data_IF_112438498777
#
_entry.id   IF_112438498777
#
_cell.length_a   1.000
_cell.length_b   1.000
_cell.length_c   1.000
_cell.angle_alpha   90.00
_cell.angle_beta   90.00
_cell.angle_gamma   90.00
#
_symmetry.space_group_name_H-M   'P 1'
#
loop_
_entity.id
_entity.type
_entity.pdbx_description
1 polymer ?
#
# COMPACT_ATOMS: atom_id res chain seq x y z
N UNK A 1 31.67 31.23 4.43
CA UNK A 1 31.77 30.03 4.02
C UNK A 1 31.05 30.02 2.90
N UNK A 2 31.52 29.58 1.65
CA UNK A 2 30.74 29.60 0.56
C UNK A 2 30.29 28.26 0.07
N UNK A 3 28.78 27.68 0.28
CA UNK A 3 28.88 25.86 -0.35
C UNK A 3 28.33 26.42 -1.76
N UNK A 4 29.79 25.58 -2.12
CA UNK A 4 29.34 24.90 -3.76
C UNK A 4 28.47 24.06 -3.94
N UNK A 5 27.40 24.69 -5.00
CA UNK A 5 26.54 23.56 -5.50
C UNK A 5 26.93 22.58 -6.46
N UNK A 6 26.69 21.64 -5.98
CA UNK A 6 27.67 20.55 -7.06
C UNK A 6 27.40 20.48 -8.65
N UNK A 7 27.65 20.45 -9.61
CA UNK A 7 27.48 20.23 -11.12
C UNK A 7 26.87 19.12 -11.47
N UNK A 8 27.78 17.82 -11.17
CA UNK A 8 27.78 16.69 -11.18
C UNK A 8 27.16 16.08 -10.20
N UNK A 9 26.65 14.58 -10.26
CA UNK A 9 26.03 13.76 -9.32
C UNK A 9 27.47 13.12 -8.95
N UNK A 10 27.45 12.89 -7.32
CA UNK A 10 28.78 11.75 -6.69
C UNK A 10 28.92 10.58 -6.97
N UNK A 11 27.43 10.24 -7.26
CA UNK A 11 28.03 8.45 -7.89
C UNK A 11 27.62 8.09 -9.09
N UNK A 12 27.15 8.97 -9.94
CA UNK A 12 27.16 8.44 -11.37
C UNK A 12 28.35 9.65 -12.20
N UNK A 13 28.81 10.62 -11.67
CA UNK A 13 28.87 11.80 -12.57
C UNK A 13 28.66 12.58 -13.49
N UNK A 14 27.01 11.97 -13.56
CA UNK A 14 25.92 12.31 -14.68
C UNK A 14 25.57 14.13 -14.24
N UNK A 15 25.54 14.92 -14.99
CA UNK A 15 25.10 16.39 -15.24
C UNK A 15 23.58 16.21 -14.36
N UNK A 16 23.90 16.93 -13.06
CA UNK A 16 22.92 17.18 -12.42
C UNK A 16 21.86 18.37 -12.84
N UNK A 17 20.79 18.39 -12.22
CA UNK A 17 19.63 19.00 -12.97
C UNK A 17 18.80 20.01 -11.82
N UNK A 18 19.11 21.46 -11.86
CA UNK A 18 18.35 22.37 -10.47
C UNK A 18 17.08 22.60 -11.19
N UNK A 19 15.77 22.03 -10.29
CA UNK A 19 14.64 22.09 -10.46
C UNK A 19 13.68 22.07 -8.84
N UNK A 20 12.90 23.64 -8.89
CA UNK A 20 12.55 24.15 -7.72
C UNK A 20 13.51 23.82 -6.24
N UNK A 21 15.07 24.44 -6.52
CA UNK A 21 15.92 24.48 -5.60
C UNK A 21 16.40 22.97 -5.49
N UNK A 22 15.86 22.09 -5.91
CA UNK A 22 16.61 20.86 -5.66
C UNK A 22 17.25 20.25 -6.69
N UNK A 23 18.13 19.46 -6.80
CA UNK A 23 19.34 18.66 -7.59
C UNK A 23 18.68 17.49 -7.66
N UNK A 24 18.47 17.19 -9.12
CA UNK A 24 18.43 16.17 -9.68
C UNK A 24 19.55 15.20 -10.48
N UNK A 25 19.37 13.97 -10.49
CA UNK A 25 20.39 13.26 -11.49
C UNK A 25 19.43 12.57 -12.20
N UNK A 26 19.37 12.72 -13.84
CA UNK A 26 18.31 12.42 -14.60
C UNK A 26 19.06 10.52 -15.05
N UNK A 27 19.80 10.35 -14.65
CA UNK A 27 20.72 8.85 -15.18
C UNK A 27 19.83 8.08 -14.69
N UNK A 28 19.12 7.26 -15.64
CA UNK A 28 18.34 6.12 -15.53
C UNK A 28 19.19 4.63 -14.44
N UNK A 29 20.57 4.87 -15.32
CA UNK A 29 21.12 4.30 -14.54
C UNK A 29 22.65 4.06 -13.35
N UNK A 30 21.62 5.11 -13.02
CA UNK A 30 22.45 5.72 -11.26
C UNK A 30 22.16 5.03 -10.59
N UNK A 31 23.27 4.50 -9.86
CA UNK A 31 22.96 2.85 -8.98
C UNK A 31 22.41 3.62 -7.33
N UNK A 32 22.59 5.41 -7.29
CA UNK A 32 21.62 5.36 -5.89
C UNK A 32 20.29 5.84 -6.29
N UNK A 33 19.82 5.92 -7.43
CA UNK A 33 18.79 5.91 -8.26
C UNK A 33 18.14 4.31 -7.80
N UNK A 34 18.80 3.23 -8.30
CA UNK A 34 18.07 2.16 -8.76
C UNK A 34 18.08 1.40 -7.26
N UNK A 35 19.30 1.68 -6.33
CA UNK A 35 18.70 0.95 -5.20
C UNK A 35 17.83 2.18 -4.31
N UNK A 36 17.22 3.09 -4.51
CA UNK A 36 16.13 4.39 -4.32
C UNK A 36 14.60 3.43 -4.40
N UNK A 37 14.95 2.88 -6.08
CA UNK A 37 13.67 2.43 -6.22
C UNK A 37 13.76 1.20 -6.04
N UNK A 38 14.43 0.47 -5.70
CA UNK A 38 14.60 -0.70 -4.79
C UNK A 38 13.89 -0.86 -3.75
N UNK A 39 14.60 -0.17 -2.45
CA UNK A 39 14.01 0.58 -1.46
C UNK A 39 12.46 0.93 -1.48
N UNK A 40 11.81 1.58 -2.34
CA UNK A 40 10.27 1.99 -2.35
C UNK A 40 9.89 1.04 -2.51
N UNK A 41 10.14 0.13 -3.49
CA UNK A 41 9.47 -1.13 -4.12
C UNK A 41 9.02 -1.71 -2.70
N UNK A 42 10.00 -2.22 -1.88
CA UNK A 42 10.13 -2.86 -0.91
C UNK A 42 9.52 -2.44 -0.36
N UNK A 43 9.55 -1.01 0.41
CA UNK A 43 8.79 -0.48 1.40
C UNK A 43 7.24 -0.35 0.94
N UNK A 44 7.02 -0.06 -0.20
CA UNK A 44 5.48 0.00 -0.61
C UNK A 44 4.78 -1.54 -0.52
N UNK A 45 5.00 -2.70 -1.07
CA UNK A 45 4.25 -3.83 -0.90
C UNK A 45 4.91 -4.47 0.59
N UNK A 46 5.31 -3.29 1.81
CA UNK A 46 5.13 -4.02 3.08
C UNK A 46 6.65 -4.83 3.73
N UNK A 47 7.38 -4.74 2.54
CA UNK A 47 8.57 -5.59 2.83
C UNK A 47 9.73 -5.35 4.29
N UNK A 48 9.41 -6.46 5.09
CA UNK A 48 10.27 -5.97 6.76
C UNK A 48 10.99 -5.91 6.44
N UNK A 49 12.16 -5.42 7.01
CA UNK A 49 13.71 -5.74 7.19
C UNK A 49 14.64 -5.49 5.91
N UNK A 50 13.84 -5.10 4.97
CA UNK A 50 14.36 -4.40 3.70
C UNK A 50 14.52 -2.72 3.47
N UNK A 51 15.26 -2.11 4.29
CA UNK A 51 15.54 -1.17 4.71
C UNK A 51 16.62 -0.52 3.46
N UNK A 52 17.27 0.91 3.68
CA UNK A 52 18.32 1.12 2.79
C UNK A 52 19.47 0.40 3.00
N UNK A 53 19.73 -0.08 4.24
CA UNK A 53 21.32 -1.02 4.89
C UNK A 53 21.02 -2.03 4.44
N UNK A 54 19.83 -2.77 4.04
CA UNK A 54 19.74 -4.18 3.36
C UNK A 54 19.49 -4.17 1.96
N UNK A 55 19.13 -3.37 1.36
CA UNK A 55 19.63 -2.70 0.23
C UNK A 55 20.92 -3.01 -0.51
N UNK A 56 21.36 -1.95 0.46
CA UNK A 56 22.77 -2.06 0.15
C UNK A 56 24.02 -3.12 0.03
N UNK A 57 23.83 -3.65 1.55
CA UNK A 57 24.22 -4.74 2.04
C UNK A 57 24.32 -6.28 0.70
N UNK A 58 22.63 -6.30 0.22
CA UNK A 58 22.10 -7.19 -0.99
C UNK A 58 22.50 -6.71 -2.22
N UNK A 59 23.25 -5.71 -2.38
CA UNK A 59 23.63 -5.05 -3.67
C UNK A 59 22.57 -4.82 -4.45
N UNK A 60 21.47 -4.81 -4.15
CA UNK A 60 20.53 -4.81 -4.82
C UNK A 60 19.97 -3.58 -5.94
N UNK A 61 20.20 -3.92 -7.35
CA UNK A 61 20.50 -2.80 -8.28
C UNK A 61 18.94 -2.84 -9.06
N UNK A 62 18.08 -4.12 -9.54
CA UNK A 62 17.08 -4.22 -9.90
C UNK A 62 15.89 -4.83 -9.38
N UNK A 63 14.71 -4.52 -9.67
CA UNK A 63 13.58 -4.70 -8.68
C UNK A 63 13.20 -6.28 -8.32
N UNK A 64 13.56 -7.30 -10.02
CA UNK A 64 13.69 -8.07 -9.78
C UNK A 64 14.31 -9.68 -9.18
N UNK A 65 15.38 -8.93 -9.06
CA UNK A 65 16.96 -9.64 -8.10
C UNK A 65 16.59 -10.07 -6.51
N UNK A 66 15.40 -9.03 -6.05
CA UNK A 66 14.67 -9.52 -5.19
C UNK A 66 14.11 -10.53 -4.55
N UNK A 67 13.15 -11.13 -5.85
CA UNK A 67 12.57 -12.15 -6.03
C UNK A 67 13.72 -13.53 -6.40
N UNK A 68 15.43 -13.43 -6.20
CA UNK A 68 15.93 -14.36 -6.52
C UNK A 68 17.01 -14.90 -5.30
N UNK A 69 16.58 -14.03 -4.38
CA UNK A 69 17.35 -13.68 -3.59
C UNK A 69 17.38 -15.55 -2.31
N UNK A 70 18.35 -15.71 -2.14
CA UNK A 70 18.80 -17.34 -1.41
C UNK A 70 19.08 -17.02 0.13
N UNK A 71 18.81 -17.89 0.85
CA UNK A 71 19.30 -17.77 2.50
C UNK A 71 20.38 -17.83 2.48
N UNK A 72 21.31 -18.24 1.99
CA UNK A 72 22.85 -18.28 2.00
C UNK A 72 23.34 -17.13 1.84
N UNK A 73 23.27 -16.25 0.50
CA UNK A 73 24.02 -15.22 0.40
C UNK A 73 23.19 -14.26 1.45
N UNK A 74 21.89 -14.02 1.46
CA UNK A 74 20.91 -13.01 2.66
C UNK A 74 22.11 -13.36 4.21
N UNK A 75 21.57 -14.44 4.27
CA UNK A 75 22.41 -14.35 5.59
C UNK A 75 24.17 -14.33 5.53
N UNK A 76 24.85 -14.36 4.74
CA UNK A 76 26.11 -13.70 4.76
C UNK A 76 26.03 -11.86 4.48
N UNK A 77 25.50 -11.37 3.36
CA UNK A 77 25.20 -10.18 3.77
C UNK A 77 24.85 -9.59 5.11
N UNK A 78 24.09 -10.00 5.76
CA UNK A 78 23.10 -9.35 6.96
C UNK A 78 23.54 -10.29 7.86
N UNK A 79 24.42 -11.48 7.77
CA UNK A 79 25.57 -11.74 9.01
C UNK A 79 24.22 -12.19 10.14
N UNK A 80 23.01 -12.91 10.02
CA UNK A 80 22.35 -13.72 10.44
C UNK A 80 21.20 -14.54 9.67
N UNK A 81 21.27 -15.99 10.25
CA UNK A 81 20.09 -16.63 9.55
C UNK A 81 19.09 -16.21 9.86
N UNK A 82 18.53 -15.93 11.19
CA UNK A 82 17.73 -15.95 11.09
C UNK A 82 17.03 -14.52 10.74
N UNK A 83 17.37 -13.46 10.13
CA UNK A 83 17.17 -12.23 9.90
C UNK A 83 17.05 -12.75 8.15
N UNK A 84 18.06 -13.12 7.46
CA UNK A 84 17.36 -13.95 6.17
C UNK A 84 16.39 -15.03 6.33
N UNK A 85 15.85 -15.88 6.96
CA UNK A 85 14.52 -16.35 7.31
C UNK A 85 13.68 -15.38 7.17
N UNK A 86 13.47 -14.52 8.39
CA UNK A 86 12.56 -13.61 8.35
C UNK A 86 12.31 -12.90 7.14
N UNK A 87 13.23 -12.31 6.63
CA UNK A 87 13.08 -11.75 5.48
C UNK A 87 12.59 -12.30 3.66
N UNK A 88 13.28 -13.17 3.87
CA UNK A 88 12.62 -14.28 2.77
C UNK A 88 11.26 -14.96 2.81
N UNK A 89 10.71 -14.76 3.96
CA UNK A 89 9.15 -14.92 4.25
C UNK A 89 8.26 -13.38 4.05
N UNK A 90 9.08 -12.60 4.43
CA UNK A 90 8.34 -10.77 3.99
C UNK A 90 8.37 -11.09 2.45
N UNK A 91 9.65 -11.73 2.20
CA UNK A 91 9.62 -11.70 0.44
C UNK A 91 8.50 -12.06 -0.24
N UNK A 92 8.35 -13.65 0.18
CA UNK A 92 7.20 -14.46 0.02
C UNK A 92 5.91 -14.05 -0.18
N UNK A 93 5.72 -13.47 1.48
CA UNK A 93 4.56 -12.90 1.56
C UNK A 93 3.84 -11.59 0.25
N UNK A 94 4.85 -10.57 0.21
CA UNK A 94 4.80 -9.79 -0.76
C UNK A 94 4.47 -10.67 -2.67
N UNK A 95 4.84 -11.41 -2.30
CA UNK A 95 4.43 -12.06 -4.16
C UNK A 95 2.87 -12.31 -4.21
N UNK A 96 2.18 -11.95 -2.95
CA UNK A 96 0.66 -11.99 -2.71
C UNK A 96 0.15 -10.65 -2.97
N UNK A 97 0.63 -9.56 -3.39
CA UNK A 97 0.14 -8.13 -3.12
C UNK A 97 -0.83 -8.15 -3.99
N UNK A 98 -1.72 -7.18 -3.78
CA UNK A 98 -2.73 -6.83 -4.37
C UNK A 98 -2.44 -5.78 -5.92
N UNK A 99 -2.93 -5.84 -7.01
CA UNK A 99 -2.59 -5.13 -8.79
C UNK A 99 -2.48 -3.63 -8.24
N UNK A 100 -3.12 -3.12 -6.94
CA UNK A 100 -3.35 -1.03 -6.64
C UNK A 100 -1.46 -1.31 -5.91
N UNK A 101 -1.33 -2.02 -4.61
CA UNK A 101 -0.04 -2.11 -4.51
C UNK A 101 0.94 -2.26 -5.40
N UNK A 102 1.01 -3.41 -5.68
CA UNK A 102 2.12 -3.65 -6.92
C UNK A 102 2.76 -2.46 -8.24
N UNK A 103 1.45 -1.77 -8.58
CA UNK A 103 1.74 -0.56 -9.46
C UNK A 103 1.64 0.78 -9.01
N UNK A 104 1.56 0.74 -7.77
CA UNK A 104 2.07 2.17 -6.70
C UNK A 104 4.20 1.76 -6.16
N UNK A 105 3.84 0.31 -6.33
CA UNK A 105 5.62 0.13 -5.95
C UNK A 105 6.52 0.54 -7.18
N UNK A 106 5.79 0.75 -8.41
CA UNK A 106 7.02 0.65 -9.51
C UNK A 106 7.80 2.16 -9.65
N UNK A 107 7.28 3.42 -8.36
CA UNK A 107 7.89 4.30 -8.47
C UNK A 107 7.19 4.79 -9.58
N UNK A 108 6.37 4.63 -10.71
CA UNK A 108 5.92 5.79 -11.88
C UNK A 108 5.84 7.15 -11.33
N UNK A 109 6.14 8.17 -12.33
CA UNK A 109 5.91 9.71 -12.00
C UNK A 109 4.58 9.75 -11.84
N UNK A 110 4.00 10.28 -10.26
CA UNK A 110 2.72 10.76 -9.99
C UNK A 110 1.85 9.55 -10.14
N UNK A 111 2.31 8.25 -10.03
CA UNK A 111 1.32 7.33 -9.81
C UNK A 111 1.81 6.77 -7.98
N UNK A 112 1.14 6.70 -7.66
CA UNK A 112 1.11 6.54 -6.17
C UNK A 112 -0.16 5.93 -5.56
N UNK A 113 -0.10 5.65 -4.73
CA UNK A 113 -1.83 4.41 -3.94
C UNK A 113 -2.88 5.18 -4.43
N UNK A 114 -3.08 6.37 -4.50
CA UNK A 114 -4.29 6.88 -4.46
C UNK A 114 -4.84 6.35 -6.50
N UNK A 115 -3.98 7.04 -7.36
CA UNK A 115 -3.90 6.89 -8.43
C UNK A 115 -4.04 5.19 -8.96
N UNK A 116 -3.35 4.40 -8.33
CA UNK A 116 -3.41 2.35 -8.31
C UNK A 116 -4.41 2.60 -8.31
N UNK A 117 -5.10 2.75 -6.67
CA UNK A 117 -6.33 2.53 -6.47
C UNK A 117 -7.60 2.75 -7.44
N UNK A 118 -7.52 3.62 -7.84
CA UNK A 118 -8.88 4.37 -8.71
C UNK A 118 -8.35 3.77 -10.29
N UNK A 119 -7.34 3.23 -10.68
CA UNK A 119 -7.50 2.10 -12.17
C UNK A 119 -7.66 0.88 -11.41
N UNK A 120 -7.24 0.42 -10.33
CA UNK A 120 -7.91 -0.83 -10.08
C UNK A 120 -9.07 -0.91 -10.06
N UNK A 121 -9.68 0.02 -9.63
CA UNK A 121 -11.55 0.17 -9.41
C UNK A 121 -11.98 -0.03 -10.63
N UNK A 122 -11.54 0.14 -11.62
CA UNK A 122 -12.03 -0.10 -13.42
C UNK A 122 -11.77 -1.24 -13.83
N UNK A 123 -10.10 -1.65 -13.65
CA UNK A 123 -9.71 -3.33 -14.32
C UNK A 123 -9.67 -3.84 -13.42
N UNK A 124 -9.69 -5.08 -14.08
CA UNK A 124 -9.18 -6.71 -13.61
C UNK A 124 -7.79 -6.80 -13.27
N UNK A 125 -7.06 -6.89 -14.43
CA UNK A 125 -5.52 -7.22 -14.98
C UNK A 125 -4.88 -5.95 -15.53
N UNK A 126 -3.83 -5.82 -15.12
CA UNK A 126 -2.64 -4.30 -15.42
C UNK A 126 -2.59 -4.59 -17.05
N UNK A 127 -2.97 -5.41 -17.93
CA UNK A 127 -2.96 -5.63 -19.38
C UNK A 127 -4.66 -4.89 -19.93
N UNK A 128 -5.31 -4.59 -18.87
CA UNK A 128 -6.67 -3.54 -19.08
C UNK A 128 -6.71 -2.30 -19.01
N UNK A 129 -4.89 -1.60 -18.59
CA UNK A 129 -4.58 -0.10 -18.26
C UNK A 129 -4.28 0.58 -19.82
N UNK A 130 -5.53 1.19 -19.53
CA UNK A 130 -4.98 1.56 -21.02
C UNK A 130 -6.09 3.15 -21.15
N UNK A 131 -5.55 4.40 -22.23
CA UNK A 131 -6.08 5.47 -21.98
C UNK A 131 -7.29 6.26 -21.74
N UNK A 132 -8.21 5.12 -21.92
CA UNK A 132 -9.73 5.04 -21.90
C UNK A 132 -9.90 4.74 -20.57
N UNK A 133 -9.52 3.14 -19.99
CA UNK A 133 -9.35 2.88 -18.33
C UNK A 133 -9.11 3.72 -17.24
N UNK A 134 -8.40 4.93 -17.77
CA UNK A 134 -7.28 5.41 -17.17
C UNK A 134 -8.41 7.33 -16.50
N UNK A 135 -8.90 7.91 -17.97
CA UNK A 135 -10.18 8.39 -17.98
C UNK A 135 -11.16 8.00 -17.07
N UNK A 136 -11.71 6.89 -16.96
CA UNK A 136 -12.84 6.26 -16.76
C UNK A 136 -12.68 5.86 -15.05
N UNK A 137 -11.20 5.99 -14.55
CA UNK A 137 -11.34 6.39 -13.42
C UNK A 137 -10.81 7.26 -12.54
N UNK A 138 -10.78 8.40 -13.41
CA UNK A 138 -10.71 10.04 -12.96
C UNK A 138 -9.36 10.38 -13.00
N UNK A 139 -8.14 9.53 -13.82
CA UNK A 139 -6.76 10.05 -13.96
C UNK A 139 -6.52 11.44 -14.34
N UNK A 140 -5.57 11.88 -14.45
CA UNK A 140 -5.27 13.13 -15.02
C UNK A 140 -4.35 12.88 -16.02
N UNK A 141 -4.30 13.54 -16.91
CA UNK A 141 -3.69 12.99 -18.24
C UNK A 141 -1.80 13.00 -17.99
N UNK A 142 -1.61 13.74 -16.99
CA UNK A 142 0.17 13.65 -16.79
C UNK A 142 0.10 12.04 -16.53
N UNK A 143 -0.65 12.10 -15.42
CA UNK A 143 -0.37 10.29 -14.69
C UNK A 143 -1.00 9.40 -15.41
N UNK A 144 -1.72 9.48 -16.21
CA UNK A 144 -2.33 8.54 -17.73
C UNK A 144 -1.37 8.29 -18.76
N UNK A 145 -0.30 9.38 -18.91
CA UNK A 145 0.59 9.55 -19.85
C UNK A 145 1.43 8.51 -19.37
N UNK A 146 2.41 8.57 -18.07
CA UNK A 146 3.14 7.86 -17.41
C UNK A 146 2.96 6.55 -17.17
N UNK A 147 1.49 5.98 -16.71
CA UNK A 147 1.36 5.29 -16.45
C UNK A 147 1.27 3.83 -17.29
N UNK A 148 0.24 4.54 -18.78
CA UNK A 148 0.39 4.14 -20.06
C UNK A 148 2.17 3.85 -20.96
N UNK A 149 2.31 4.83 -20.54
CA UNK A 149 3.57 4.83 -21.21
C UNK A 149 4.60 4.12 -20.54
N UNK A 150 5.09 3.53 -19.40
CA UNK A 150 5.93 2.62 -18.51
C UNK A 150 5.36 1.56 -18.64
N UNK A 151 3.83 1.41 -18.79
CA UNK A 151 3.33 0.05 -19.01
C UNK A 151 3.71 -0.53 -20.61
N UNK A 152 4.19 0.60 -21.74
CA UNK A 152 4.46 -0.11 -22.94
C UNK A 152 5.84 0.17 -22.84
N UNK A 153 6.65 0.12 -22.33
CA UNK A 153 8.00 0.99 -22.43
C UNK A 153 9.10 -0.04 -21.63
N UNK A 154 8.70 0.11 -19.90
CA UNK A 154 9.23 -0.45 -19.19
C UNK A 154 9.25 -1.63 -18.65
N UNK A 155 7.45 -2.44 -18.44
CA UNK A 155 6.91 -2.87 -18.06
C UNK A 155 6.90 -4.23 -18.60
N UNK A 156 7.50 -4.39 -19.94
CA UNK A 156 7.36 -5.54 -20.61
C UNK A 156 8.49 -6.50 -20.37
N UNK A 157 9.90 -6.03 -19.84
CA UNK A 157 11.06 -6.10 -19.69
C UNK A 157 11.18 -6.75 -18.18
N UNK A 158 10.45 -6.24 -16.95
CA UNK A 158 10.19 -6.47 -15.78
C UNK A 158 8.81 -7.79 -15.81
N UNK A 159 7.83 -7.75 -16.75
CA UNK A 159 6.72 -8.56 -16.13
C UNK A 159 6.98 -9.99 -16.37
N UNK A 160 8.39 -10.81 -17.46
CA UNK A 160 8.25 -12.20 -16.91
C UNK A 160 9.17 -12.43 -15.03
N UNK A 161 9.92 -11.45 -15.15
CA UNK A 161 10.84 -11.91 -14.11
C UNK A 161 10.41 -11.34 -12.65
N UNK A 162 8.89 -10.76 -12.78
CA UNK A 162 7.87 -10.07 -11.37
C UNK A 162 7.43 -11.56 -10.93
N UNK A 163 6.50 -12.04 -9.93
CA UNK A 163 6.18 -13.10 -9.33
C UNK A 163 4.72 -12.30 -8.85
N UNK A 164 3.99 -11.79 -9.67
CA UNK A 164 2.55 -11.32 -9.03
C UNK A 164 1.65 -11.83 -10.41
N UNK A 165 0.53 -11.97 -9.79
CA UNK A 165 -0.61 -12.52 -10.91
C UNK A 165 -1.16 -11.37 -11.36
N UNK A 166 -0.57 -10.13 -11.52
CA UNK A 166 -0.87 -8.62 -12.03
C UNK A 166 -2.88 -8.59 -12.26
N UNK A 167 -3.31 -9.21 -11.06
CA UNK A 167 -4.79 -9.51 -11.39
C UNK A 167 -5.70 -8.32 -10.13
N UNK A 168 -6.27 -7.62 -10.67
CA UNK A 168 -6.78 -6.61 -9.07
C UNK A 168 -7.37 -8.26 -8.55
N UNK A 169 -7.16 -7.99 -7.08
CA UNK A 169 -8.22 -8.47 -6.19
C UNK A 169 -8.98 -8.08 -5.92
N UNK A 170 -10.17 -7.32 -6.62
CA UNK A 170 -11.70 -7.30 -6.36
C UNK A 170 -11.96 -8.65 -5.52
N UNK A 171 -11.23 -8.24 -4.02
CA UNK A 171 -12.45 -9.08 -3.04
C UNK A 171 -13.81 -8.46 -3.50
N UNK A 172 -13.84 -10.72 -3.52
CA UNK A 172 -15.48 -11.12 -4.26
C UNK A 172 -16.20 -10.61 -2.49
N UNK A 173 -15.71 -9.47 -1.82
CA UNK A 173 -16.61 -9.00 -1.01
C UNK A 173 -17.74 -7.50 -1.67
N UNK A 174 -16.58 -7.15 -2.67
CA UNK A 174 -17.31 -5.80 -3.15
C UNK A 174 -18.70 -6.30 -4.17
N UNK A 175 -19.25 -6.91 -4.03
CA UNK A 175 -20.92 -6.78 -4.18
C UNK A 175 -21.03 -5.79 -2.79
N UNK A 176 -20.84 -4.72 -2.59
CA UNK A 176 -21.05 -3.47 -2.24
C UNK A 176 -21.64 -2.89 -3.12
N UNK A 177 -22.56 -2.55 -3.17
CA UNK A 177 -23.47 -0.93 -3.17
C UNK A 177 -22.39 0.05 -2.35
N UNK A 178 -22.11 1.53 -2.66
CA UNK A 178 -21.87 2.21 -2.20
C UNK A 178 -22.02 2.43 -0.64
N UNK A 179 -22.49 1.69 0.07
CA UNK A 179 -23.03 1.91 1.31
C UNK A 179 -22.64 0.72 2.75
N UNK A 180 -21.24 0.42 2.70
CA UNK A 180 -20.87 -0.27 3.79
C UNK A 180 -20.37 0.96 4.77
N UNK A 181 -21.43 1.15 5.78
CA UNK A 181 -20.96 1.88 6.98
C UNK A 181 -20.28 0.91 8.18
N UNK A 182 -19.68 2.38 8.02
CA UNK A 182 -18.55 3.14 8.90
C UNK A 182 -18.38 2.71 10.81
N UNK A 183 -17.72 1.32 10.71
CA UNK A 183 -18.39 0.96 12.64
C UNK A 183 -16.93 1.51 13.22
N UNK A 184 -17.01 1.91 14.55
CA UNK A 184 -16.07 2.47 15.11
C UNK A 184 -16.66 1.74 17.15
N UNK A 185 -15.25 1.44 17.19
CA UNK A 185 -15.64 0.63 18.77
C UNK A 185 -14.66 1.28 19.61
N UNK A 186 -15.70 1.22 20.75
CA UNK A 186 -15.20 2.34 22.15
C UNK A 186 -15.45 1.59 23.24
N UNK A 187 -14.56 1.82 24.52
CA UNK A 187 -14.38 1.00 25.48
C UNK A 187 -14.14 -0.37 25.83
N UNK A 188 -14.64 -1.35 26.88
CA UNK A 188 -14.20 -2.76 26.22
C UNK A 188 -15.85 -3.40 26.01
N UNK A 189 -15.68 -4.13 25.14
CA UNK A 189 -17.17 -5.19 24.86
C UNK A 189 -17.26 -6.63 25.91
N UNK A 190 -18.69 -6.54 25.47
CA UNK A 190 -19.01 -7.61 26.48
C UNK A 190 -19.94 -8.73 25.68
N UNK A 191 -19.93 -8.22 24.33
CA UNK A 191 -20.47 -9.68 23.16
C UNK A 191 -19.01 -10.10 22.55
N UNK A 192 -17.69 -9.58 23.03
CA UNK A 192 -16.29 -10.46 22.46
C UNK A 192 -15.28 -10.68 23.39
N UNK A 193 -14.45 -11.37 23.53
CA UNK A 193 -13.58 -11.40 24.48
C UNK A 193 -12.04 -10.43 24.23
N UNK A 194 -12.26 -10.24 22.64
CA UNK A 194 -11.13 -9.07 22.06
C UNK A 194 -11.85 -8.05 21.46
N UNK A 195 -11.06 -6.94 21.00
CA UNK A 195 -11.51 -6.17 19.99
C UNK A 195 -10.88 -6.79 18.70
N UNK A 196 -9.91 -7.33 18.50
CA UNK A 196 -9.62 -7.70 17.26
C UNK A 196 -10.86 -8.98 16.67
N UNK A 197 -11.40 -9.28 17.53
CA UNK A 197 -12.12 -10.55 17.43
C UNK A 197 -13.96 -9.92 17.06
N UNK A 198 -14.02 -8.70 17.63
CA UNK A 198 -14.97 -8.12 17.24
C UNK A 198 -15.10 -7.28 15.73
N UNK A 199 -13.56 -7.03 15.56
CA UNK A 199 -13.32 -6.38 13.94
C UNK A 199 -13.85 -7.03 12.98
N UNK A 200 -13.04 -8.57 13.36
CA UNK A 200 -13.02 -9.87 12.50
C UNK A 200 -14.26 -10.08 12.06
N UNK A 201 -15.25 -9.87 12.89
CA UNK A 201 -16.31 -10.06 13.07
C UNK A 201 -17.26 -9.02 12.25
N UNK A 202 -17.02 -8.10 12.07
CA UNK A 202 -17.51 -6.79 11.58
C UNK A 202 -17.14 -6.76 9.92
N UNK A 203 -16.19 -6.88 9.71
CA UNK A 203 -15.46 -6.91 8.71
C UNK A 203 -15.96 -8.12 7.75
N UNK A 204 -16.20 -9.35 8.92
CA UNK A 204 -17.35 -10.59 7.56
C UNK A 204 -18.51 -10.39 7.25
N UNK A 205 -19.17 -9.34 8.18
CA UNK A 205 -20.13 -8.97 8.25
C UNK A 205 -20.26 -7.82 7.18
N UNK A 206 -19.22 -7.51 6.42
CA UNK A 206 -19.76 -6.22 5.32
C UNK A 206 -18.98 -4.87 5.92
N UNK A 207 -18.95 -4.75 7.41
CA UNK A 207 -19.17 -3.44 7.32
C UNK A 207 -17.52 -2.86 7.50
N UNK A 208 -17.09 -1.08 7.08
CA UNK A 208 -15.57 -0.86 7.63
C UNK A 208 -15.73 -0.71 8.68
N UNK A 209 -14.19 -1.24 9.02
CA UNK A 209 -13.78 -0.49 10.72
C UNK A 209 -12.90 0.74 11.07
N UNK A 210 -13.03 1.19 11.60
CA UNK A 210 -12.46 2.53 12.48
C UNK A 210 -11.65 2.34 13.62
N UNK A 211 -10.50 3.10 13.69
CA UNK A 211 -10.01 3.34 15.29
C UNK A 211 -10.58 4.60 15.89
N UNK A 212 -10.73 5.04 15.00
CA UNK A 212 -11.41 7.14 15.47
C UNK A 212 -12.94 7.25 15.20
N UNK A 213 -13.40 8.45 15.63
CA UNK A 213 -14.60 8.75 15.11
C UNK A 213 -14.80 9.82 14.23
N UNK A 214 -15.04 9.78 13.02
CA UNK A 214 -14.73 10.67 12.55
C UNK A 214 -16.17 11.44 12.17
N UNK A 215 -16.51 12.01 10.86
CA UNK A 215 -18.03 12.47 10.37
C UNK A 215 -18.48 11.63 9.24
N UNK A 216 -17.14 10.39 8.90
CA UNK A 216 -17.00 9.42 8.02
C UNK A 216 -17.48 8.40 8.35
N UNK A 217 -18.07 8.38 10.09
CA UNK A 217 -18.13 7.12 10.79
C UNK A 217 -19.55 7.05 11.17
N UNK A 218 -20.36 6.00 10.57
CA UNK A 218 -21.65 5.52 10.77
C UNK A 218 -22.44 5.25 12.04
N UNK A 219 -21.61 4.05 12.20
CA UNK A 219 -21.76 3.57 13.82
C UNK A 219 -20.88 3.59 14.89
N UNK A 220 -21.68 3.36 16.13
CA UNK A 220 -20.19 3.79 17.15
C UNK A 220 -20.84 2.63 18.21
N UNK A 221 -19.84 1.45 18.08
CA UNK A 221 -20.39 0.50 19.45
C UNK A 221 -19.52 1.00 20.55
N UNK A 222 -20.36 0.77 21.55
CA UNK A 222 -20.37 0.94 23.06
C UNK A 222 -21.37 0.54 23.92
N UNK A 223 -20.71 -0.49 24.30
CA UNK A 223 -20.98 -1.96 25.17
C UNK A 223 -21.09 -1.42 26.85
N UNK A 224 -20.07 -0.15 27.61
CA UNK A 224 -20.11 0.08 28.40
C UNK A 224 -21.34 1.18 28.65
N UNK A 225 -22.02 1.52 27.85
CA UNK A 225 -22.23 3.03 27.62
C UNK A 225 -21.84 4.12 29.12
N UNK A 226 -20.78 4.21 28.66
CA UNK A 226 -19.82 4.99 29.29
C UNK A 226 -20.01 6.92 28.47
N UNK A 227 -19.80 7.95 29.29
CA UNK A 227 -19.59 8.94 28.36
C UNK A 227 -18.04 9.37 28.26
N UNK A 228 -17.36 8.35 27.10
CA UNK A 228 -16.04 8.59 26.68
C UNK A 228 -15.84 9.80 25.71
N UNK A 229 -14.59 9.95 25.15
CA UNK A 229 -14.62 11.38 24.51
C UNK A 229 -14.99 10.60 22.69
N UNK A 230 -14.90 9.80 22.69
CA UNK A 230 -15.57 8.80 21.06
C UNK A 230 -17.19 9.23 21.51
N UNK A 231 -18.16 8.60 22.55
CA UNK A 231 -19.28 8.83 22.78
C UNK A 231 -19.63 10.37 22.39
N UNK A 232 -18.90 11.17 22.91
CA UNK A 232 -19.67 12.70 23.34
C UNK A 232 -19.63 13.21 21.89
N UNK A 233 -18.22 12.87 21.09
CA UNK A 233 -17.96 13.19 19.56
C UNK A 233 -19.16 12.66 18.28
N UNK A 234 -19.24 10.88 18.95
CA UNK A 234 -20.14 10.44 18.16
C UNK A 234 -21.79 11.08 17.91
N UNK A 235 -22.24 11.43 19.72
CA UNK A 235 -23.26 12.18 19.87
C UNK A 235 -23.42 13.73 19.47
N UNK A 236 -22.59 14.35 19.23
CA UNK A 236 -22.16 15.40 18.38
C UNK A 236 -22.78 15.36 16.73
N UNK A 237 -21.88 14.29 16.13
CA UNK A 237 -22.08 14.53 15.00
C UNK A 237 -23.69 13.66 14.47
N UNK A 238 -24.47 13.01 15.49
CA UNK A 238 -25.85 12.76 14.99
C UNK A 238 -25.27 10.87 14.62
N UNK A 239 -24.07 10.34 15.29
CA UNK A 239 -23.71 8.81 14.76
C UNK A 239 -24.46 7.95 15.31
N UNK A 240 -25.10 6.81 15.14
CA UNK A 240 -25.99 5.71 15.55
C UNK A 240 -25.30 5.12 16.53
N UNK A 241 -25.38 4.98 17.69
CA UNK A 241 -24.58 4.32 18.65
C UNK A 241 -25.40 3.44 19.15
N UNK A 242 -24.47 1.81 19.21
CA UNK A 242 -24.88 0.74 19.27
C UNK A 242 -24.74 0.15 20.64
N UNK A 243 -25.29 -0.46 22.08
CA UNK A 243 -24.68 -1.12 23.13
C UNK A 243 -24.80 -2.55 23.24
N UNK A 244 -25.15 -3.13 22.23
CA UNK A 244 -24.72 -4.67 21.56
C UNK A 244 -24.70 -5.07 20.23
N UNK A 245 -23.21 -5.22 20.18
CA UNK A 245 -22.71 -6.08 19.38
C UNK A 245 -23.34 -7.33 18.76
N UNK A 246 -23.58 -8.22 19.31
CA UNK A 246 -23.86 -9.34 18.55
C UNK A 246 -25.58 -9.45 18.51
N UNK A 247 -26.45 -8.35 19.27
CA UNK A 247 -27.67 -8.55 18.63
C UNK A 247 -27.54 -7.51 17.20
N UNK A 248 -26.83 -6.81 17.44
CA UNK A 248 -26.54 -5.68 15.57
C UNK A 248 -26.01 -7.23 14.59
N UNK A 249 -24.89 -7.79 15.12
CA UNK A 249 -24.50 -8.55 13.73
C UNK A 249 -25.90 -9.67 13.59
N UNK A 250 -26.44 -10.18 14.52
CA UNK A 250 -27.89 -10.91 14.06
C UNK A 250 -28.66 -10.75 13.62
N UNK A 251 -29.21 -9.00 13.40
CA UNK A 251 -30.30 -8.85 12.94
C UNK A 251 -29.85 -8.83 11.55
N UNK A 252 -28.17 -8.48 11.19
CA UNK A 252 -27.97 -7.93 9.93
C UNK A 252 -27.85 -9.23 9.08
N UNK A 253 -27.55 -10.45 9.50
CA UNK A 253 -27.14 -11.71 9.01
C UNK A 253 -28.51 -12.63 8.70
N UNK A 254 -30.16 -11.87 9.35
CA UNK A 254 -31.12 -12.12 8.75
C UNK A 254 -32.07 -11.64 7.70
N UNK A 255 -31.45 -10.80 7.66
CA UNK A 255 -31.93 -10.09 6.22
C UNK A 255 -31.10 -10.07 4.87
#
# INVERSE_FOLDING_TARGET
MKIEIPSTCPCCDYKLELVNDQLFCRNTACGAQLGKKVEHFCKTLGIKGMGPKSVEKLNLQDLTELFYLDQDSVAEALGSERTATKLLDEIERAKSADLATVIASFSIPLVGNTASQKICSVVEHIDQVTYETCKQAGLGDKVTENLVGWLQTDFPDLREFLPFSFKSTRNSTSNSNNNSKTVCITGKLSSFKTKAEAYKALEEAGFKVTETVTKATDILVDEEDKASTKRKKAESLGIQIITNLNIFLKEKTND
#
